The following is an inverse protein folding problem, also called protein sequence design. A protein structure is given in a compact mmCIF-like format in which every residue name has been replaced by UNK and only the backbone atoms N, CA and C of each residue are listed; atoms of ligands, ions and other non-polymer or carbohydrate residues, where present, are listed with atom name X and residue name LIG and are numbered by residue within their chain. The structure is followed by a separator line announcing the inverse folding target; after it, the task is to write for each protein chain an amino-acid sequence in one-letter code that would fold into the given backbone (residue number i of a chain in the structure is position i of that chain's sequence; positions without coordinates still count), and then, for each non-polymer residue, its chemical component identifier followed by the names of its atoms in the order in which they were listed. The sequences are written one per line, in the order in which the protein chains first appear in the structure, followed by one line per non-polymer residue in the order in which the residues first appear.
data_IF_244694663330
#
_entry.id   IF_244694663330
#
_cell.length_a   1.000
_cell.length_b   1.000
_cell.length_c   1.000
_cell.angle_alpha   90.00
_cell.angle_beta   90.00
_cell.angle_gamma   90.00
#
_symmetry.space_group_name_H-M   'P 1'
#
loop_
_entity.id
_entity.type
_entity.pdbx_description
1 polymer ?
#
# COMPACT_ATOMS: atom_id res chain seq x y z
N UNK A 1 26.33 -23.66 -4.26
CA UNK A 1 26.14 -25.01 -3.26
C UNK A 1 24.25 -25.14 -3.89
N UNK A 2 24.12 -26.60 -3.80
CA UNK A 2 22.55 -27.29 -4.03
C UNK A 2 21.80 -26.80 -2.56
N UNK A 3 21.07 -26.63 -2.40
CA UNK A 3 19.96 -26.51 -1.56
C UNK A 3 19.06 -27.25 -1.62
N UNK A 4 18.89 -28.76 -0.51
CA UNK A 4 17.90 -29.46 -0.71
C UNK A 4 16.69 -29.13 -0.45
N UNK A 5 15.33 -29.38 -0.99
CA UNK A 5 14.07 -28.00 -0.53
C UNK A 5 13.00 -29.61 -0.37
N UNK A 6 13.15 -29.41 1.10
CA UNK A 6 11.87 -30.79 1.91
C UNK A 6 11.91 -29.74 3.57
N UNK A 7 11.09 -28.68 3.49
CA UNK A 7 10.86 -27.95 4.43
C UNK A 7 9.67 -26.48 4.20
N UNK A 8 8.41 -26.84 4.31
CA UNK A 8 7.63 -26.29 3.86
C UNK A 8 7.60 -24.87 5.79
N UNK A 9 7.88 -23.93 5.27
CA UNK A 9 8.86 -23.28 6.72
C UNK A 9 7.50 -22.70 7.37
N UNK A 10 7.27 -23.69 8.73
CA UNK A 10 6.19 -23.69 9.87
C UNK A 10 7.36 -22.55 10.46
N UNK A 11 7.63 -21.49 10.15
CA UNK A 11 8.59 -20.53 10.90
C UNK A 11 7.34 -19.73 11.97
N UNK A 12 7.58 -19.92 13.19
CA UNK A 12 6.89 -18.59 13.36
C UNK A 12 7.42 -17.08 13.53
N UNK A 13 8.19 -16.99 12.73
CA UNK A 13 8.34 -16.19 11.65
C UNK A 13 7.41 -15.03 10.98
N UNK A 14 6.76 -16.02 10.11
CA UNK A 14 5.86 -15.90 9.20
C UNK A 14 4.61 -15.99 9.47
N UNK A 15 3.78 -15.05 10.30
CA UNK A 15 2.49 -15.56 10.99
C UNK A 15 1.51 -14.20 10.64
N UNK A 16 0.08 -14.57 10.26
CA UNK A 16 -0.15 -15.63 10.19
C UNK A 16 0.51 -16.56 9.47
N UNK A 17 -0.29 -18.24 8.97
CA UNK A 17 0.56 -18.79 8.11
C UNK A 17 -0.09 -18.53 6.43
N UNK A 18 1.23 -18.76 5.90
CA UNK A 18 0.26 -18.07 4.07
C UNK A 18 -0.86 -19.02 3.72
N UNK A 19 -1.72 -18.55 3.55
CA UNK A 19 -2.92 -19.05 2.91
C UNK A 19 -2.40 -19.87 2.10
N UNK A 20 -2.99 -21.16 1.55
CA UNK A 20 -2.92 -21.94 0.11
C UNK A 20 -3.20 -20.92 -0.64
N UNK A 21 -2.77 -20.92 -1.67
CA UNK A 21 -3.10 -20.53 -3.30
C UNK A 21 -3.80 -20.99 -3.97
N UNK A 22 -5.10 -20.64 -4.36
CA UNK A 22 -6.60 -21.45 -5.07
C UNK A 22 -6.10 -20.76 -5.96
N UNK A 23 -5.26 -20.23 -6.69
CA UNK A 23 -5.33 -19.60 -8.33
C UNK A 23 -6.27 -18.35 -8.01
N UNK A 24 -6.18 -17.40 -9.33
CA UNK A 24 -6.93 -16.25 -9.25
C UNK A 24 -8.50 -15.96 -9.07
N UNK A 25 -8.59 -15.34 -7.76
CA UNK A 25 -10.29 -15.74 -7.39
C UNK A 25 -10.97 -14.27 -7.87
N UNK A 26 -12.12 -14.18 -8.49
CA UNK A 26 -12.52 -13.28 -8.83
C UNK A 26 -13.98 -13.35 -8.35
N UNK A 27 -14.68 -12.34 -7.87
CA UNK A 27 -15.84 -11.96 -6.91
C UNK A 27 -16.69 -12.40 -8.30
N UNK A 28 -17.99 -13.04 -8.15
CA UNK A 28 -19.14 -13.05 -9.23
C UNK A 28 -19.36 -11.39 -9.46
N UNK A 29 -20.15 -11.03 -10.64
CA UNK A 29 -20.00 -9.89 -11.60
C UNK A 29 -20.92 -8.90 -10.83
N UNK A 30 -22.26 -9.88 -10.01
CA UNK A 30 -23.08 -9.19 -9.12
C UNK A 30 -22.94 -8.79 -7.62
N UNK A 31 -21.90 -9.56 -7.23
CA UNK A 31 -21.47 -8.70 -6.28
C UNK A 31 -19.97 -7.88 -6.15
N UNK A 32 -19.11 -7.83 -7.53
CA UNK A 32 -18.44 -6.50 -7.87
C UNK A 32 -19.28 -5.70 -8.04
N UNK A 33 -20.03 -5.28 -8.88
CA UNK A 33 -21.11 -4.32 -9.06
C UNK A 33 -21.57 -4.04 -7.91
N UNK A 34 -22.30 -4.43 -6.91
CA UNK A 34 -22.65 -3.96 -5.46
C UNK A 34 -21.59 -3.23 -4.89
N UNK A 35 -20.45 -4.19 -4.74
CA UNK A 35 -19.12 -3.74 -4.04
C UNK A 35 -18.59 -2.09 -4.56
N UNK A 36 -18.68 -2.09 -5.90
CA UNK A 36 -18.27 -1.01 -6.88
C UNK A 36 -18.74 0.64 -6.16
N UNK A 37 -19.69 0.34 -5.45
CA UNK A 37 -20.30 1.69 -4.92
C UNK A 37 -20.19 1.86 -3.58
N UNK A 38 -19.80 0.90 -2.65
CA UNK A 38 -18.91 0.52 -1.44
C UNK A 38 -18.45 1.21 -0.69
N UNK A 39 -18.30 2.38 0.04
CA UNK A 39 -17.05 2.91 0.17
C UNK A 39 -16.61 2.43 2.03
N UNK A 40 -18.05 2.27 2.42
CA UNK A 40 -17.88 1.78 4.02
C UNK A 40 -17.76 -0.02 3.44
N UNK A 41 -16.49 -0.64 4.39
CA UNK A 41 -16.12 -2.24 4.06
C UNK A 41 -17.16 -2.70 5.11
N UNK A 42 -18.10 -4.01 4.47
CA UNK A 42 -19.21 -4.41 5.55
C UNK A 42 -19.02 -4.85 6.06
N UNK A 43 -19.27 -5.54 6.78
CA UNK A 43 -18.94 -6.59 8.55
C UNK A 43 -19.43 -7.92 7.75
N UNK A 44 -18.63 -8.40 6.61
CA UNK A 44 -18.62 -9.77 6.45
C UNK A 44 -18.17 -10.99 7.01
N UNK A 45 -17.04 -10.71 7.58
CA UNK A 45 -16.40 -11.59 8.30
C UNK A 45 -15.59 -11.46 9.65
N UNK A 46 -15.55 -11.93 10.71
CA UNK A 46 -14.87 -11.84 11.74
C UNK A 46 -13.45 -11.34 11.77
N UNK A 47 -12.60 -9.89 12.47
CA UNK A 47 -11.47 -9.41 12.22
C UNK A 47 -10.93 -10.44 13.69
N UNK A 48 -9.80 -10.43 13.59
CA UNK A 48 -8.79 -10.76 15.04
C UNK A 48 -8.59 -9.48 16.12
N UNK A 49 -8.74 -9.66 17.08
CA UNK A 49 -8.57 -8.68 18.50
C UNK A 49 -7.54 -7.46 18.21
N UNK A 50 -6.75 -8.27 17.29
CA UNK A 50 -5.70 -7.05 16.85
C UNK A 50 -5.81 -5.70 15.94
N UNK A 51 -6.83 -6.03 15.25
CA UNK A 51 -7.47 -5.40 13.83
C UNK A 51 -8.80 -4.95 13.90
N UNK A 52 -8.41 -3.39 14.55
CA UNK A 52 -10.06 -2.71 14.71
C UNK A 52 -10.42 -2.02 13.61
N UNK A 53 -12.07 -1.64 13.37
CA UNK A 53 -12.30 -1.59 12.48
C UNK A 53 -13.22 0.19 12.70
N UNK A 54 -13.21 1.02 12.05
CA UNK A 54 -13.54 2.26 12.09
C UNK A 54 -13.94 3.16 10.88
N UNK A 55 -15.02 3.93 10.99
CA UNK A 55 -15.67 4.82 10.31
C UNK A 55 -15.16 6.29 10.54
N UNK A 56 -14.99 7.06 9.39
CA UNK A 56 -14.38 8.39 9.59
C UNK A 56 -15.31 9.34 8.23
N UNK A 57 -15.56 10.86 8.52
CA UNK A 57 -16.50 11.62 7.53
C UNK A 57 -14.91 11.73 6.16
N UNK A 58 -16.26 11.31 5.34
CA UNK A 58 -15.23 11.99 3.28
C UNK A 58 -16.15 13.14 3.40
N UNK A 59 -15.52 14.40 3.68
CA UNK A 59 -16.12 15.37 3.19
C UNK A 59 -16.17 15.58 1.95
N UNK A 60 -14.62 15.04 0.93
CA UNK A 60 -14.30 15.07 -0.36
C UNK A 60 -15.88 14.82 -1.42
N UNK A 61 -16.50 13.80 -0.50
CA UNK A 61 -17.66 12.95 -1.22
C UNK A 61 -19.18 13.97 -1.00
N UNK A 62 -18.90 15.01 -0.27
CA UNK A 62 -20.13 15.54 0.07
C UNK A 62 -20.62 15.25 1.88
N UNK A 63 -21.64 16.81 2.42
CA UNK A 63 -22.09 16.49 3.65
C UNK A 63 -22.21 15.00 4.19
N UNK A 64 -22.06 14.42 5.36
CA UNK A 64 -22.59 13.39 5.51
C UNK A 64 -22.00 11.39 5.16
N UNK A 65 -20.77 11.84 4.27
CA UNK A 65 -20.43 11.16 3.49
C UNK A 65 -19.69 10.28 4.53
N UNK A 66 -19.43 8.84 4.60
CA UNK A 66 -18.57 8.32 5.58
C UNK A 66 -17.34 7.51 4.54
N UNK A 67 -16.82 6.51 5.10
CA UNK A 67 -15.81 5.73 4.59
C UNK A 67 -15.36 4.72 6.20
N UNK A 68 -14.46 4.10 5.32
CA UNK A 68 -13.94 2.92 6.44
C UNK A 68 -12.54 3.02 6.11
N UNK A 69 -11.89 2.03 8.09
CA UNK A 69 -10.71 1.53 7.37
C UNK A 69 -10.63 0.53 8.41
N UNK A 70 -9.58 -0.16 8.36
CA UNK A 70 -8.47 -1.00 9.55
C UNK A 70 -7.53 -0.57 9.83
N UNK A 71 -7.36 -0.24 11.18
CA UNK A 71 -6.34 -0.25 11.92
C UNK A 71 -5.91 -1.43 12.86
N UNK A 72 -4.13 -1.05 13.13
CA UNK A 72 -3.31 -1.99 13.70
C UNK A 72 -2.72 -1.24 14.56
N UNK A 73 -3.02 -0.61 15.95
CA UNK A 73 -1.91 -0.22 16.24
C UNK A 73 -1.03 -0.99 17.59
N UNK A 74 0.35 -0.29 17.51
CA UNK A 74 1.98 -0.85 17.59
C UNK A 74 1.48 -1.00 18.97
N UNK A 75 2.62 -2.36 19.35
CA UNK A 75 3.07 -3.50 20.32
C UNK A 75 3.20 -2.15 21.67
N UNK A 76 2.12 -2.19 23.17
CA UNK A 76 2.29 -1.19 24.05
C UNK A 76 1.79 0.05 23.58
N UNK A 77 0.80 -0.13 22.53
CA UNK A 77 -0.19 1.72 22.11
C UNK A 77 -0.80 1.13 23.07
N UNK A 78 -1.20 2.24 23.92
CA UNK A 78 -2.50 2.50 25.09
C UNK A 78 -3.24 3.61 24.78
N UNK A 79 -4.76 3.61 24.28
CA UNK A 79 -5.42 5.20 24.52
C UNK A 79 -5.30 5.69 25.48
N UNK A 80 -5.35 5.06 26.27
CA UNK A 80 -5.31 6.26 27.99
C UNK A 80 -3.97 6.64 28.02
N UNK A 81 -2.71 6.78 27.46
CA UNK A 81 -1.45 7.75 27.33
C UNK A 81 -1.59 8.72 26.45
N UNK A 82 -2.49 9.73 26.47
CA UNK A 82 -2.24 11.03 25.58
C UNK A 82 -1.03 11.34 25.11
N UNK A 83 -0.02 11.51 26.38
CA UNK A 83 1.62 12.16 26.08
C UNK A 83 2.52 11.23 25.67
N UNK A 84 2.09 10.24 25.31
CA UNK A 84 3.21 9.17 24.82
C UNK A 84 3.41 9.01 23.50
N UNK A 85 4.27 7.76 22.74
CA UNK A 85 4.86 8.45 22.09
C UNK A 85 4.34 8.20 21.10
N UNK A 86 4.50 9.49 19.85
CA UNK A 86 3.89 9.63 18.74
C UNK A 86 4.50 8.32 17.42
N UNK A 87 3.95 8.10 16.58
CA UNK A 87 4.37 7.15 15.66
C UNK A 87 4.02 7.60 14.37
N UNK A 88 5.20 6.72 13.43
CA UNK A 88 4.74 7.09 11.82
C UNK A 88 3.70 6.27 11.96
N UNK A 89 3.11 6.46 10.46
CA UNK A 89 1.56 5.76 9.83
C UNK A 89 2.04 4.70 8.37
N UNK A 90 1.65 3.67 8.40
CA UNK A 90 1.95 2.90 7.31
C UNK A 90 0.28 2.57 6.54
N UNK A 91 -0.31 3.23 5.57
CA UNK A 91 -1.46 3.20 4.82
C UNK A 91 -0.96 1.98 4.43
N UNK A 92 -1.72 1.10 4.05
CA UNK A 92 -1.85 -0.20 3.14
C UNK A 92 -3.01 -0.23 2.53
N UNK A 93 -2.69 -0.26 1.18
CA UNK A 93 -4.11 -0.49 -0.09
C UNK A 93 -3.86 -1.50 -0.67
N UNK A 94 -5.36 -2.43 -0.95
CA UNK A 94 -5.52 -3.41 -1.39
C UNK A 94 -5.56 -3.34 -2.83
N UNK A 95 -5.54 -4.61 -3.53
CA UNK A 95 -5.61 -5.00 -4.97
C UNK A 95 -6.78 -5.15 -5.34
N UNK A 96 -7.11 -4.57 -6.75
CA UNK A 96 -8.21 -4.66 -7.42
C UNK A 96 -8.63 -6.13 -7.18
N UNK A 97 -10.72 -5.42 -7.45
CA UNK A 97 -11.87 -6.41 -6.85
C UNK A 97 -11.59 -7.30 -4.95
N UNK A 98 -10.84 -5.83 -4.96
CA UNK A 98 -10.86 -6.58 -3.08
C UNK A 98 -11.34 -5.34 -2.34
N UNK A 99 -11.33 -4.99 -1.34
CA UNK A 99 -11.35 -4.88 -0.03
C UNK A 99 -10.85 -4.74 1.18
N UNK A 100 -10.75 -3.34 1.94
CA UNK A 100 -10.07 -3.33 3.12
C UNK A 100 -9.47 -4.72 4.04
N UNK A 101 -10.24 -5.33 4.52
CA UNK A 101 -10.32 -6.80 5.54
C UNK A 101 -9.62 -7.51 4.39
N UNK A 102 -9.04 -7.65 3.25
CA UNK A 102 -8.19 -8.50 2.51
C UNK A 102 -6.60 -8.17 3.20
N UNK A 103 -6.74 -6.84 3.63
CA UNK A 103 -5.13 -6.54 4.45
C UNK A 103 -4.92 -7.58 5.38
N UNK A 104 -6.17 -8.44 5.89
CA UNK A 104 -5.79 -9.03 7.13
C UNK A 104 -4.30 -9.43 7.37
N UNK A 105 -4.04 -10.89 6.46
CA UNK A 105 -3.06 -11.29 6.70
C UNK A 105 -1.81 -10.21 6.46
N UNK A 106 -1.80 -9.28 5.49
CA UNK A 106 -0.40 -8.38 5.40
C UNK A 106 -0.60 -7.41 6.95
N UNK A 107 -1.65 -6.98 7.69
CA UNK A 107 -1.63 -6.29 9.03
C UNK A 107 -0.62 -7.28 10.06
N UNK A 108 -1.60 -8.31 10.28
CA UNK A 108 -1.15 -9.21 10.76
C UNK A 108 0.46 -10.19 11.19
N UNK A 109 0.95 -10.02 9.41
CA UNK A 109 2.35 -10.25 9.37
C UNK A 109 2.85 -8.85 9.85
N UNK A 110 2.74 -7.66 9.89
CA UNK A 110 3.45 -6.49 10.15
C UNK A 110 3.57 -6.50 11.77
N UNK A 111 2.50 -6.60 12.27
CA UNK A 111 2.30 -6.62 13.39
C UNK A 111 3.30 -7.66 14.39
N UNK A 112 2.89 -9.15 13.67
CA UNK A 112 4.41 -9.77 14.48
C UNK A 112 5.64 -9.11 14.50
N UNK A 113 5.82 -8.47 13.19
CA UNK A 113 7.48 -8.47 12.88
C UNK A 113 7.61 -6.99 13.52
N UNK A 114 6.79 -6.27 14.19
CA UNK A 114 6.90 -5.26 15.41
C UNK A 114 6.87 -6.03 17.08
N UNK A 115 6.42 -6.69 17.20
CA UNK A 115 6.48 -7.45 18.02
C UNK A 115 7.76 -8.65 18.23
N UNK A 116 8.45 -8.98 17.18
CA UNK A 116 9.76 -9.70 17.20
C UNK A 116 11.02 -8.73 17.05
N UNK A 117 10.30 -7.32 16.79
CA UNK A 117 11.44 -6.00 16.87
C UNK A 117 12.08 -6.13 15.73
N UNK A 118 11.69 -6.83 14.07
CA UNK A 118 11.77 -7.05 12.90
C UNK A 118 11.61 -5.62 12.15
N UNK A 119 10.16 -4.93 12.47
CA UNK A 119 10.08 -3.31 12.16
C UNK A 119 10.38 -2.76 12.93
N UNK A 120 10.05 -1.56 12.92
CA UNK A 120 9.89 -0.14 13.72
C UNK A 120 8.06 0.30 13.97
N UNK A 121 8.23 0.21 15.62
CA UNK A 121 6.40 0.55 16.00
C UNK A 121 5.74 1.55 14.95
N UNK A 122 4.56 1.25 14.47
CA UNK A 122 4.06 2.28 13.48
C UNK A 122 2.25 1.63 13.63
N UNK A 123 1.43 2.88 13.21
CA UNK A 123 0.17 2.39 13.09
C UNK A 123 0.25 1.95 11.61
N UNK A 124 -0.73 0.93 11.53
CA UNK A 124 -1.33 0.83 10.61
C UNK A 124 -2.81 0.82 10.17
N UNK A 125 -2.89 1.93 9.24
CA UNK A 125 -3.94 1.81 8.21
C UNK A 125 -4.12 0.89 7.11
N UNK A 126 -5.18 0.31 6.98
CA UNK A 126 -6.02 -0.26 5.19
C UNK A 126 -7.13 0.22 5.11
N UNK A 127 -7.11 1.11 4.27
CA UNK A 127 -7.76 2.12 3.64
C UNK A 127 -8.80 1.18 2.95
N UNK A 128 -10.11 1.62 3.10
CA UNK A 128 -11.57 1.09 2.37
C UNK A 128 -11.06 2.03 0.61
N UNK A 129 -11.14 0.97 -0.11
CA UNK A 129 -11.39 1.77 -1.55
C UNK A 129 -12.08 1.29 -2.28
N UNK A 130 -12.62 1.55 -3.25
CA UNK A 130 -13.33 0.83 -4.29
C UNK A 130 -12.85 -0.57 -5.25
N UNK A 131 -13.52 -1.68 -5.45
CA UNK A 131 -12.61 -2.85 -5.93
C UNK A 131 -12.63 -2.25 -7.42
N UNK A 132 -12.79 -1.52 -8.27
CA UNK A 132 -12.93 -0.99 -9.62
C UNK A 132 -11.80 0.04 -9.71
N UNK A 133 -10.65 0.27 -9.67
CA UNK A 133 -10.12 1.50 -9.67
C UNK A 133 -8.35 1.49 -9.47
N UNK A 134 -7.61 2.39 -9.08
CA UNK A 134 -6.21 2.15 -9.14
C UNK A 134 -5.73 3.13 -7.89
N UNK A 135 -6.68 3.83 -7.06
CA UNK A 135 -6.89 4.55 -5.95
C UNK A 135 -6.51 6.15 -6.31
N UNK A 136 -6.37 6.45 -7.67
CA UNK A 136 -6.23 7.30 -8.01
C UNK A 136 -7.62 8.29 -8.27
N UNK A 137 -7.97 9.72 -8.32
CA UNK A 137 -8.80 10.28 -8.80
C UNK A 137 -9.25 9.53 -10.23
N UNK A 138 -10.85 9.27 -10.27
CA UNK A 138 -11.00 9.25 -11.96
C UNK A 138 -11.39 9.85 -12.82
N UNK A 139 -11.23 9.97 -13.92
CA UNK A 139 -11.16 10.97 -15.16
C UNK A 139 -12.33 11.81 -14.99
N UNK A 140 -13.49 11.70 -14.76
CA UNK A 140 -14.85 12.04 -14.37
C UNK A 140 -14.99 12.47 -13.32
N UNK A 141 -13.85 12.42 -12.43
CA UNK A 141 -14.10 12.85 -10.85
C UNK A 141 -15.47 12.45 -9.98
N UNK A 142 -15.71 11.36 -10.64
CA UNK A 142 -16.53 10.56 -9.27
C UNK A 142 -16.14 10.12 -8.39
N UNK A 143 -14.98 9.18 -8.78
CA UNK A 143 -14.38 8.33 -7.39
C UNK A 143 -12.84 9.40 -7.27
N UNK A 144 -13.33 10.11 -6.31
CA UNK A 144 -12.09 11.15 -5.92
C UNK A 144 -11.19 10.14 -4.73
N UNK A 145 -10.53 9.25 -4.99
CA UNK A 145 -9.93 8.39 -4.21
C UNK A 145 -8.56 9.16 -3.64
N UNK A 146 -7.26 9.64 -4.71
CA UNK A 146 -6.42 10.18 -4.38
C UNK A 146 -7.01 11.58 -3.35
N UNK A 147 -7.99 12.42 -3.55
CA UNK A 147 -7.84 13.31 -2.68
C UNK A 147 -8.49 13.06 -0.87
N UNK A 148 -9.57 11.96 -1.22
CA UNK A 148 -10.02 11.15 -0.02
C UNK A 148 -8.38 10.60 0.65
N UNK A 149 -7.94 10.00 0.47
CA UNK A 149 -6.60 9.42 1.09
C UNK A 149 -5.70 10.78 1.52
N UNK A 150 -5.37 12.04 0.64
CA UNK A 150 -4.34 12.76 0.95
C UNK A 150 -5.01 13.98 2.24
N UNK A 151 -6.53 14.07 2.23
CA UNK A 151 -7.06 14.64 2.99
C UNK A 151 -8.35 13.95 4.40
N UNK A 152 -9.20 13.71 3.80
CA UNK A 152 -9.92 12.91 4.51
C UNK A 152 -9.30 12.52 5.59
N UNK A 153 -8.87 10.93 4.87
CA UNK A 153 -8.82 9.92 5.49
C UNK A 153 -6.79 9.98 6.89
N UNK A 154 -6.27 11.07 6.33
CA UNK A 154 -5.08 11.22 6.88
C UNK A 154 -5.92 11.76 7.60
N UNK A 155 -6.62 13.10 7.88
CA UNK A 155 -7.12 14.18 8.94
C UNK A 155 -7.44 13.36 10.03
N UNK A 156 -8.45 12.01 9.59
CA UNK A 156 -9.44 11.43 10.68
C UNK A 156 -8.49 10.34 11.57
N UNK A 157 -7.16 10.13 11.12
CA UNK A 157 -6.47 9.09 11.65
C UNK A 157 -5.49 9.81 12.44
N UNK A 158 -4.90 11.44 11.82
CA UNK A 158 -4.19 12.11 12.37
C UNK A 158 -5.10 12.60 13.61
N UNK A 159 -6.53 12.96 13.82
CA UNK A 159 -7.16 13.28 14.83
C UNK A 159 -7.21 12.26 15.57
N UNK A 160 -7.35 11.07 15.65
CA UNK A 160 -8.06 9.98 16.12
C UNK A 160 -6.57 9.09 16.98
N UNK A 161 -5.50 9.11 16.32
CA UNK A 161 -4.26 8.23 16.56
C UNK A 161 -3.25 9.49 16.97
N UNK A 162 -2.12 8.77 17.88
CA UNK A 162 -0.93 9.61 18.45
C UNK A 162 0.26 9.18 17.26
N UNK A 163 -0.36 10.46 15.99
CA UNK A 163 0.89 9.91 14.96
C UNK A 163 2.14 10.97 15.10
N UNK A 164 3.18 11.01 13.87
CA UNK A 164 3.90 11.91 13.12
C UNK A 164 3.02 12.72 12.93
N UNK A 165 2.72 14.05 12.59
CA UNK A 165 2.14 14.85 11.68
C UNK A 165 2.99 15.09 10.53
N UNK A 166 3.88 14.38 9.66
CA UNK A 166 5.20 15.23 9.31
C UNK A 166 4.97 14.35 7.63
N UNK A 167 5.10 14.34 6.23
CA UNK A 167 5.47 13.63 5.25
C UNK A 167 6.11 12.47 5.63
N UNK A 168 7.46 12.67 5.79
CA UNK A 168 8.39 12.14 6.32
C UNK A 168 7.93 10.49 7.22
N UNK A 169 6.57 10.89 8.04
CA UNK A 169 6.57 9.48 8.33
C UNK A 169 5.65 9.24 8.25
N UNK A 170 4.34 9.77 6.60
CA UNK A 170 3.42 9.28 6.40
C UNK A 170 3.88 7.47 5.15
N UNK A 171 3.83 6.79 5.21
CA UNK A 171 4.56 5.44 4.37
C UNK A 171 3.26 5.09 3.54
N UNK A 172 2.90 4.47 2.67
CA UNK A 172 2.46 4.00 1.29
C UNK A 172 2.87 2.68 1.29
N UNK A 173 1.93 1.66 1.40
CA UNK A 173 2.08 0.02 0.94
C UNK A 173 1.12 -0.45 0.04
N UNK A 174 1.43 -1.00 -1.08
CA UNK A 174 -0.20 -1.90 -1.24
C UNK A 174 0.25 -3.00 -2.21
N UNK A 175 -1.11 -3.74 -2.80
CA UNK A 175 -0.33 -4.98 -3.52
C UNK A 175 -1.23 -4.34 -4.98
N UNK A 176 -0.94 -4.95 -5.83
CA UNK A 176 -1.46 -5.28 -7.45
C UNK A 176 -2.02 -3.22 -7.79
N UNK A 177 -3.53 -3.51 -7.76
CA UNK A 177 -3.64 -2.21 -7.50
C UNK A 177 -3.45 -0.58 -6.83
N UNK A 178 -3.41 -1.94 -5.57
CA UNK A 178 -2.60 -0.84 -4.38
C UNK A 178 -1.02 -0.58 -4.52
N UNK A 179 -0.74 -1.64 -4.74
CA UNK A 179 1.06 -1.30 -5.22
C UNK A 179 1.06 0.30 -6.09
N UNK A 180 0.50 -0.20 -7.15
CA UNK A 180 0.48 1.18 -8.21
C UNK A 180 -0.04 2.52 -7.43
N UNK A 181 -1.46 2.07 -6.65
CA UNK A 181 -1.89 3.30 -5.78
C UNK A 181 -0.83 4.22 -4.58
N UNK A 182 0.43 3.09 -4.16
CA UNK A 182 1.07 4.01 -2.97
C UNK A 182 2.23 4.43 -3.84
N UNK A 183 2.51 4.06 -5.24
CA UNK A 183 3.25 4.81 -5.47
C UNK A 183 3.26 5.98 -6.37
N UNK A 184 1.88 6.09 -6.96
CA UNK A 184 0.93 6.90 -7.28
C UNK A 184 0.76 8.15 -6.26
N UNK A 185 -0.21 8.17 -5.71
CA UNK A 185 -0.40 9.10 -4.36
C UNK A 185 0.93 9.87 -3.73
N UNK A 186 1.72 8.68 -3.11
CA UNK A 186 3.56 9.28 -2.74
C UNK A 186 4.02 10.23 -4.16
N UNK A 187 4.43 10.17 -5.32
CA UNK A 187 4.59 11.01 -6.33
C UNK A 187 3.91 12.21 -6.48
N UNK A 188 2.69 11.85 -6.68
CA UNK A 188 1.79 13.04 -6.77
C UNK A 188 1.20 14.06 -5.75
N UNK A 189 1.57 13.43 -4.34
CA UNK A 189 1.29 14.40 -2.91
C UNK A 189 2.72 14.09 -2.20
N UNK A 190 4.20 14.26 -2.55
CA UNK A 190 5.01 14.28 -1.44
C UNK A 190 4.91 14.97 -0.37
N UNK A 191 4.28 16.03 -0.24
CA UNK A 191 3.94 17.03 0.74
C UNK A 191 2.87 16.51 1.91
N UNK A 192 2.13 15.11 1.24
CA UNK A 192 1.92 14.71 2.60
C UNK A 192 2.43 13.14 2.79
N UNK A 193 2.97 12.42 1.48
CA UNK A 193 3.45 11.02 1.65
C UNK A 193 4.48 10.93 1.43
N UNK A 194 5.34 11.74 1.48
CA UNK A 194 7.11 12.43 1.32
C UNK A 194 7.52 10.70 1.93
N UNK A 195 7.71 10.14 2.78
CA UNK A 195 8.25 9.24 3.59
C UNK A 195 8.83 7.90 2.52
N UNK A 196 8.28 7.14 2.60
CA UNK A 196 8.60 5.59 2.08
C UNK A 196 7.36 4.83 1.04
N UNK A 197 7.66 4.72 0.06
CA UNK A 197 6.46 4.04 -1.03
C UNK A 197 7.09 2.69 -1.47
N UNK A 198 6.44 1.65 -1.05
CA UNK A 198 6.72 0.04 -1.21
C UNK A 198 5.25 -0.22 -2.21
N UNK A 199 5.68 -1.28 -2.85
CA UNK A 199 4.87 -2.05 -4.18
C UNK A 199 4.87 -3.34 -3.98
N UNK A 200 3.81 -4.21 -3.97
CA UNK A 200 3.82 -5.91 -3.29
C UNK A 200 2.80 -5.91 -5.18
N UNK A 201 3.89 -6.66 -5.90
CA UNK A 201 3.45 -6.56 -7.31
C UNK A 201 2.15 -5.74 -8.07
N UNK A 202 2.93 -4.22 -8.05
CA UNK A 202 2.29 -3.38 -8.54
C UNK A 202 1.88 -3.63 -9.96
N UNK A 203 0.43 -2.94 -10.21
CA UNK A 203 -0.12 -2.83 -11.61
C UNK A 203 0.92 -1.52 -12.58
N UNK A 204 2.10 -1.91 -12.62
CA UNK A 204 2.71 -0.70 -13.45
C UNK A 204 2.54 -0.88 -15.08
N UNK A 205 1.39 -1.39 -15.63
CA UNK A 205 1.27 -1.55 -17.04
C UNK A 205 1.74 -0.35 -17.64
N UNK A 206 2.18 -0.40 -18.86
CA UNK A 206 2.88 0.86 -19.52
C UNK A 206 2.04 1.50 -20.72
N UNK A 207 0.94 0.63 -21.09
CA UNK A 207 0.01 0.42 -21.85
C UNK A 207 -1.73 0.17 -21.21
N UNK A 208 -2.69 1.20 -21.85
CA UNK A 208 -3.66 1.31 -21.44
C UNK A 208 -4.51 0.10 -21.97
N UNK A 209 -4.25 -0.01 -23.50
CA UNK A 209 -5.00 -1.12 -23.78
C UNK A 209 -4.28 -2.61 -22.91
N UNK A 210 -3.87 -2.71 -22.14
CA UNK A 210 -3.33 -3.89 -21.55
C UNK A 210 -4.06 -4.13 -19.90
N UNK A 211 -4.94 -2.76 -19.72
CA UNK A 211 -5.47 -2.72 -18.17
C UNK A 211 -6.82 -3.58 -18.71
N UNK A 212 -7.42 -3.81 -17.58
CA UNK A 212 -9.01 -4.29 -17.72
C UNK A 212 -9.69 -3.92 -18.11
N UNK A 213 -10.93 -4.16 -18.69
CA UNK A 213 -12.21 -3.03 -18.46
C UNK A 213 -12.64 -2.61 -17.80
N UNK A 214 -12.62 -3.03 -16.69
CA UNK A 214 -13.23 -2.03 -15.58
C UNK A 214 -12.24 -0.83 -15.23
N UNK A 215 -10.86 -1.00 -15.09
CA UNK A 215 -10.19 0.17 -14.95
C UNK A 215 -9.95 1.07 -16.13
N UNK A 216 -9.69 0.57 -17.60
CA UNK A 216 -9.68 1.57 -18.39
C UNK A 216 -11.19 2.41 -18.73
N UNK A 217 -12.21 1.78 -18.32
CA UNK A 217 -13.63 2.80 -18.21
C UNK A 217 -13.64 3.77 -16.84
N UNK A 218 -13.36 2.58 -15.90
CA UNK A 218 -13.90 3.31 -14.31
C UNK A 218 -13.09 4.01 -13.50
N UNK A 219 -11.47 4.49 -14.21
CA UNK A 219 -10.55 4.92 -13.92
C UNK A 219 -10.15 5.95 -14.92
N UNK A 220 -9.88 5.26 -16.24
CA UNK A 220 -9.22 6.65 -17.23
C UNK A 220 -10.43 7.01 -18.10
N UNK A 221 -11.61 6.60 -18.21
CA UNK A 221 -12.76 6.66 -19.26
C UNK A 221 -12.26 6.54 -20.99
N UNK A 222 -11.23 5.35 -20.82
CA UNK A 222 -10.22 5.15 -22.54
C UNK A 222 -9.65 6.67 -23.08
N UNK A 223 -8.82 7.24 -21.95
CA UNK A 223 -8.49 8.42 -22.36
C UNK A 223 -6.71 7.80 -22.49
N UNK A 224 -6.28 7.54 -23.50
CA UNK A 224 -4.94 7.32 -22.78
C UNK A 224 -3.81 8.22 -22.59
N UNK A 225 -4.41 9.81 -22.77
CA UNK A 225 -3.14 11.09 -22.28
C UNK A 225 -3.75 10.96 -20.61
N UNK A 226 -4.77 10.91 -20.16
CA UNK A 226 -4.66 10.90 -18.43
C UNK A 226 -4.16 9.54 -17.93
N UNK A 227 -4.48 8.35 -18.43
CA UNK A 227 -3.50 7.23 -18.35
C UNK A 227 -2.65 7.43 -18.29
N UNK A 228 -1.36 8.19 -19.57
CA UNK A 228 -0.15 8.40 -19.17
C UNK A 228 0.04 9.77 -18.12
N UNK A 229 -0.79 10.42 -18.31
CA UNK A 229 -0.05 11.56 -17.30
C UNK A 229 -0.40 11.45 -15.50
N UNK A 230 -1.11 9.76 -15.77
CA UNK A 230 -0.79 9.16 -13.80
C UNK A 230 -0.50 8.18 -13.40
N UNK A 231 0.10 8.00 -14.92
CA UNK A 231 1.11 6.53 -14.69
C UNK A 231 2.64 6.93 -13.78
N UNK A 232 2.84 5.71 -12.75
CA UNK A 232 4.12 5.98 -12.00
C UNK A 232 5.56 6.52 -12.69
N UNK A 233 5.94 6.21 -13.43
CA UNK A 233 6.83 6.46 -14.84
C UNK A 233 6.71 7.84 -14.43
N UNK A 234 5.80 8.25 -14.92
CA UNK A 234 5.44 9.79 -15.67
C UNK A 234 5.27 10.93 -14.62
N UNK A 235 4.77 10.26 -13.17
CA UNK A 235 5.18 10.81 -11.75
C UNK A 235 6.11 11.15 -11.37
N UNK A 236 7.15 9.87 -11.57
CA UNK A 236 8.14 9.59 -11.06
C UNK A 236 9.07 11.12 -11.87
N UNK A 237 9.25 10.89 -12.83
CA UNK A 237 9.97 11.23 -14.25
C UNK A 237 9.85 13.28 -13.92
N UNK A 238 8.91 13.80 -13.25
CA UNK A 238 8.62 14.99 -13.14
C UNK A 238 8.66 15.50 -11.53
N UNK A 239 8.71 14.26 -10.57
CA UNK A 239 9.18 14.54 -9.13
C UNK A 239 10.93 13.92 -9.36
N UNK A 240 11.83 13.80 -10.33
CA UNK A 240 12.77 12.76 -10.04
C UNK A 240 14.17 13.86 -9.08
N UNK A 241 14.01 15.04 -9.35
CA UNK A 241 15.03 16.00 -8.69
C UNK A 241 14.55 15.85 -6.91
N UNK A 242 13.53 16.01 -6.83
CA UNK A 242 12.76 15.90 -5.83
C UNK A 242 13.09 14.46 -5.30
N UNK A 243 12.93 13.29 -5.36
CA UNK A 243 12.73 12.35 -4.48
C UNK A 243 14.52 12.46 -4.82
N UNK A 244 14.88 12.06 -5.39
CA UNK A 244 16.62 12.48 -5.22
C UNK A 244 17.13 13.42 -4.43
N UNK A 245 16.96 14.41 -3.84
CA UNK A 245 17.53 15.39 -2.82
C UNK A 245 16.31 15.10 -1.49
N UNK A 246 15.24 14.62 -1.55
CA UNK A 246 14.86 14.33 -0.33
C UNK A 246 14.68 12.52 0.04
N UNK A 247 15.58 12.54 -0.86
CA UNK A 247 15.45 10.60 -0.92
C UNK A 247 14.62 9.86 -0.50
N UNK A 248 13.49 9.92 -1.10
CA UNK A 248 12.62 8.98 -0.75
C UNK A 248 12.67 8.08 -0.88
N UNK A 249 11.88 7.17 0.15
CA UNK A 249 12.45 5.25 0.39
C UNK A 249 11.35 4.73 -0.44
N UNK A 250 11.69 4.04 -2.10
CA UNK A 250 11.33 3.30 -2.72
C UNK A 250 11.70 2.03 -2.56
N UNK A 251 10.36 1.03 -3.02
CA UNK A 251 10.61 -0.73 -2.79
C UNK A 251 9.93 -0.75 -3.85
N UNK A 252 9.96 -1.70 -4.80
CA UNK A 252 9.30 -2.42 -5.85
C UNK A 252 9.93 -4.14 -5.45
N UNK A 253 8.33 -4.73 -5.39
CA UNK A 253 8.83 -6.20 -4.81
C UNK A 253 7.84 -7.08 -5.99
N UNK A 254 8.08 -8.23 -5.94
CA UNK A 254 7.49 -9.30 -7.06
C UNK A 254 7.94 -10.52 -6.84
N UNK A 255 6.77 -11.47 -6.92
CA UNK A 255 6.95 -12.57 -7.03
C UNK A 255 7.80 -13.46 -8.56
N UNK A 256 8.15 -14.57 -8.58
CA UNK A 256 8.91 -15.10 -9.76
C UNK A 256 7.71 -15.88 -10.83
N UNK A 257 6.40 -16.49 -10.03
CA UNK A 257 5.52 -17.07 -10.35
C UNK A 257 4.54 -16.33 -10.66
N UNK A 258 4.32 -14.66 -10.87
CA UNK A 258 3.67 -14.00 -11.15
C UNK A 258 3.85 -13.39 -12.33
N UNK A 259 3.38 -13.80 -13.69
CA UNK A 259 3.46 -13.67 -15.37
C UNK A 259 2.35 -12.81 -15.35
N UNK A 260 1.79 -11.83 -14.88
CA UNK A 260 1.14 -11.17 -15.16
C UNK A 260 1.98 -9.61 -14.96
N UNK A 261 2.59 -9.18 -14.30
CA UNK A 261 3.33 -8.14 -13.91
C UNK A 261 4.71 -8.38 -14.03
N UNK A 262 4.84 -9.44 -14.11
CA UNK A 262 6.73 -9.25 -14.15
C UNK A 262 7.51 -8.27 -14.82
N UNK A 263 6.83 -8.05 -16.47
CA UNK A 263 7.58 -7.78 -17.34
C UNK A 263 7.51 -5.92 -17.02
N UNK A 264 6.38 -5.73 -16.41
CA UNK A 264 5.89 -4.58 -16.14
C UNK A 264 6.62 -3.84 -14.59
N UNK A 265 7.31 -4.83 -13.64
CA UNK A 265 8.40 -4.83 -13.23
C UNK A 265 9.80 -4.42 -13.49
N UNK A 266 10.27 -5.56 -13.95
CA UNK A 266 11.47 -5.41 -14.55
C UNK A 266 11.37 -4.02 -15.72
N UNK A 267 10.67 -3.68 -16.46
CA UNK A 267 10.80 -2.62 -17.00
C UNK A 267 10.88 -1.22 -16.06
N UNK A 268 10.21 -1.25 -14.71
CA UNK A 268 10.27 -0.19 -13.82
C UNK A 268 11.81 0.07 -12.98
N UNK A 269 12.21 -1.15 -12.86
CA UNK A 269 13.73 -1.37 -12.52
C UNK A 269 14.94 -0.98 -13.87
N UNK A 270 14.71 -1.54 -14.82
CA UNK A 270 15.76 -0.79 -15.65
C UNK A 270 15.33 0.51 -16.36
N UNK A 271 13.98 1.55 -15.44
CA UNK A 271 13.86 2.39 -15.72
C UNK A 271 14.22 3.52 -14.61
N UNK A 272 14.27 2.74 -13.76
CA UNK A 272 15.25 3.66 -12.26
C UNK A 272 15.90 4.09 -12.13
N UNK A 273 17.11 2.57 -12.69
CA UNK A 273 18.19 2.30 -12.52
C UNK A 273 19.06 3.42 -14.13
N UNK A 274 18.24 3.42 -14.92
CA UNK A 274 19.10 4.38 -15.83
C UNK A 274 18.64 5.89 -15.36
N UNK A 275 17.91 6.21 -14.63
CA UNK A 275 17.66 7.61 -14.01
C UNK A 275 18.82 7.63 -12.79
N UNK A 276 19.28 6.70 -12.56
CA UNK A 276 20.05 6.99 -11.03
C UNK A 276 19.11 6.93 -9.78
N UNK A 277 18.10 6.66 -9.77
CA UNK A 277 16.58 6.93 -8.77
C UNK A 277 17.53 5.48 -7.86
N UNK A 278 17.68 5.51 -6.37
CA UNK A 278 17.96 4.83 -5.24
C UNK A 278 16.12 3.72 -4.94
N UNK A 279 16.42 2.84 -4.93
CA UNK A 279 15.18 1.77 -4.56
C UNK A 279 15.62 0.57 -4.23
N UNK A 280 14.96 -0.06 -3.38
CA UNK A 280 14.48 -1.37 -3.42
C UNK A 280 14.26 -2.19 -4.27
N UNK A 281 14.58 -3.63 -4.29
CA UNK A 281 13.74 -4.13 -5.62
C UNK A 281 13.93 -5.93 -5.09
N UNK A 282 13.22 -6.98 -4.98
CA UNK A 282 13.09 -8.17 -5.02
C UNK A 282 12.63 -8.95 -5.51
N UNK A 283 12.72 -10.12 -6.22
CA UNK A 283 12.36 -11.21 -6.94
C UNK A 283 12.07 -12.59 -5.47
N UNK A 284 10.77 -12.48 -5.50
CA UNK A 284 10.31 -13.67 -4.44
C UNK A 284 10.49 -14.93 -5.35
N UNK A 285 11.24 -16.12 -4.58
CA UNK A 285 10.88 -17.16 -5.46
C UNK A 285 10.29 -18.19 -4.69
N UNK A 286 8.95 -18.39 -5.49
CA UNK A 286 7.58 -19.35 -5.74
C UNK A 286 6.17 -18.40 -5.35
N UNK A 287 6.48 -16.90 -5.21
CA UNK A 287 5.72 -16.50 -4.66
C UNK A 287 4.63 -15.85 -6.15
N UNK A 288 3.20 -16.57 -6.19
CA UNK A 288 2.58 -15.90 -7.09
C UNK A 288 1.74 -14.66 -6.73
N UNK A 289 0.71 -13.95 -7.85
CA UNK A 289 0.17 -12.72 -7.28
C UNK A 289 -0.70 -12.41 -6.45
N UNK A 290 -0.09 -12.80 -5.33
CA UNK A 290 -0.30 -12.46 -3.95
C UNK A 290 0.64 -11.70 -3.27
N UNK A 291 -0.36 -10.64 -2.02
CA UNK A 291 0.63 -10.30 -1.40
C UNK A 291 1.37 -10.86 0.12
N UNK A 292 0.64 -11.99 0.54
CA UNK A 292 0.81 -13.04 1.53
C UNK A 292 1.86 -13.42 1.43
N UNK A 293 2.05 -14.03 0.00
CA UNK A 293 3.91 -15.06 -0.33
C UNK A 293 4.81 -13.63 -0.93
N UNK A 294 4.29 -12.59 -1.26
CA UNK A 294 5.42 -11.75 -1.46
C UNK A 294 6.22 -11.50 -0.02
N UNK A 295 5.54 -10.96 0.97
CA UNK A 295 5.70 -10.24 2.44
C UNK A 295 6.06 -11.99 2.84
N UNK A 296 5.96 -13.28 2.80
CA UNK A 296 6.34 -14.09 3.31
C UNK A 296 7.43 -14.56 2.90
N UNK A 297 7.87 -14.79 1.86
CA UNK A 297 8.94 -14.79 1.97
C UNK A 297 9.97 -13.78 1.74
N UNK A 298 10.25 -12.87 2.38
CA UNK A 298 11.17 -11.64 2.53
C UNK A 298 11.55 -12.04 4.12
N UNK A 299 12.88 -11.76 4.06
CA UNK A 299 13.97 -12.28 5.48
C UNK A 299 14.13 -10.82 5.53
N UNK A 300 14.94 -10.61 6.93
CA UNK A 300 14.97 -9.36 7.57
C UNK A 300 15.39 -8.29 6.82
N UNK A 301 16.29 -8.73 5.94
CA UNK A 301 16.68 -7.53 4.55
C UNK A 301 15.89 -6.61 4.24
N UNK A 302 14.82 -7.64 3.91
CA UNK A 302 13.69 -6.91 3.15
C UNK A 302 12.71 -6.18 4.11
N UNK A 303 12.84 -6.19 5.69
CA UNK A 303 11.96 -5.53 6.61
C UNK A 303 12.73 -4.55 6.86
N UNK A 304 14.32 -4.24 6.44
CA UNK A 304 15.24 -3.14 6.77
C UNK A 304 14.62 -1.79 5.76
N UNK A 305 14.00 -1.60 5.07
CA UNK A 305 13.64 -0.73 4.57
C UNK A 305 12.65 -0.10 5.26
N UNK A 306 11.68 -0.78 6.16
CA UNK A 306 10.91 0.19 7.29
C UNK A 306 11.72 0.93 8.19
N UNK A 307 13.38 0.28 8.86
CA UNK A 307 14.04 1.10 9.70
C UNK A 307 14.52 1.96 8.90
N UNK A 308 14.45 1.92 7.50
CA UNK A 308 15.20 2.95 6.83
C UNK A 308 14.62 4.09 6.50
N UNK A 309 13.23 4.04 6.57
CA UNK A 309 12.09 4.78 6.45
C UNK A 309 11.89 5.36 7.70
N UNK A 310 11.73 4.42 9.01
CA UNK A 310 12.32 5.32 10.35
C UNK A 310 13.37 6.18 10.35
N UNK A 311 14.54 5.94 10.23
CA UNK A 311 15.72 6.21 10.06
C UNK A 311 15.32 8.48 9.56
N UNK A 312 15.03 8.28 8.09
CA UNK A 312 14.50 9.47 7.81
C UNK A 312 13.65 10.15 8.55
N UNK A 313 12.81 9.70 9.31
CA UNK A 313 12.16 10.22 9.96
C UNK A 313 12.64 10.99 11.40
N UNK A 314 13.53 10.36 11.77
CA UNK A 314 14.49 10.98 12.59
C UNK A 314 15.01 11.94 12.42
N UNK A 315 15.43 11.72 11.19
CA UNK A 315 16.88 13.17 10.49
C UNK A 315 16.11 14.15 9.80
N UNK A 316 14.75 14.20 9.58
CA UNK A 316 14.12 15.21 9.19
C UNK A 316 13.70 15.44 10.53
N UNK A 317 13.23 15.43 11.52
CA UNK A 317 13.03 15.71 12.66
C UNK A 317 13.60 16.94 13.28
N UNK A 318 15.18 16.63 13.04
CA UNK A 318 16.25 17.46 13.57
C UNK A 318 15.95 18.73 13.04
N UNK A 319 14.82 18.93 11.70
CA UNK A 319 14.94 19.93 11.09
C UNK A 319 13.49 20.70 11.15
N UNK A 320 12.89 20.43 12.09
CA UNK A 320 11.62 20.97 12.27
C UNK A 320 11.38 22.02 13.08
N UNK A 321 12.40 22.23 13.60
CA UNK A 321 13.18 22.89 15.13
C UNK A 321 13.22 25.09 13.88
#
# INVERSE_FOLDING_TARGET
MTVDSTTTPSSSEVYPPIPPYKGRWHPPAALLDAYNHMWIDTDVWALPSEVQYALYPQPTRGPGAQGSYLVVLPPGYSDTDLEGPRYPVLYWLHGGFSCSRHAEWSLRFYYRKMELGKMPACILIAAQALPKGRWINSYDGTRPLGDIMRRDLVAAVDERYRTIRHPSARWLEGHSAGGYGAWNLGLKYPEVFGGALSSLAGSFRTKLADEGREVTYDTYNGSQAFFTANHALTLLERQLEHVKREKTKLRLLIGDEDVRLREAHEHMWETLTAWGVEFGKAIVPGAPHTAEDVLGGLNDEGLQFWWDARAKVVEEKEKWI
#
